data_IF_466886928634
#
_entry.id   IF_466886928634
#
_cell.length_a   1.000
_cell.length_b   1.000
_cell.length_c   1.000
_cell.angle_alpha   90.00
_cell.angle_beta   90.00
_cell.angle_gamma   90.00
#
_symmetry.space_group_name_H-M   'P 1'
#
loop_
_entity.id
_entity.type
_entity.pdbx_description
1 polymer ?
#
# COMPACT_ATOMS: atom_id res chain seq x y z
N UNK A 1 -12.13 -2.09 11.53
CA UNK A 1 -11.86 -1.52 10.86
C UNK A 1 -12.27 -1.25 9.73
N UNK A 2 -12.17 -0.22 9.45
CA UNK A 2 -12.77 0.27 8.39
C UNK A 2 -13.18 -0.48 7.28
N UNK A 3 -14.28 -0.09 6.62
CA UNK A 3 -14.94 -0.99 5.44
C UNK A 3 -14.86 0.25 4.50
N UNK A 4 -14.07 0.53 3.87
CA UNK A 4 -13.76 1.98 2.87
C UNK A 4 -13.48 1.22 1.11
N UNK A 5 -14.63 0.67 0.70
CA UNK A 5 -14.99 0.28 -0.61
C UNK A 5 -13.75 1.10 -1.49
N UNK A 6 -12.98 2.12 -1.45
CA UNK A 6 -12.18 2.63 -1.71
C UNK A 6 -10.78 2.26 -1.78
N UNK A 7 -10.44 1.58 -0.67
CA UNK A 7 -9.57 0.68 -0.37
C UNK A 7 -9.65 -0.87 -0.28
N UNK A 8 -8.73 -0.96 -1.31
CA UNK A 8 -8.47 -2.42 -1.17
C UNK A 8 -7.67 -3.66 -0.63
N UNK A 9 -7.77 -4.17 0.19
CA UNK A 9 -7.17 -5.61 1.16
C UNK A 9 -6.42 -6.31 -0.23
N UNK A 10 -5.24 -6.19 -0.11
CA UNK A 10 -4.73 -7.43 -1.35
C UNK A 10 -3.95 -8.22 -0.03
N UNK A 11 -3.31 -9.91 -0.78
CA UNK A 11 -2.51 -10.26 -0.11
C UNK A 11 -1.13 -11.32 -1.49
N UNK A 12 -0.61 -11.74 -0.78
CA UNK A 12 0.05 -12.50 -1.48
C UNK A 12 -0.20 -13.42 -2.51
N UNK A 13 -1.54 -13.75 -2.49
CA UNK A 13 -1.59 -14.21 -3.61
C UNK A 13 -2.89 -13.45 -4.76
N UNK A 14 -3.32 -12.16 -4.16
CA UNK A 14 -4.08 -11.51 -5.31
C UNK A 14 -3.32 -10.46 -5.52
N UNK A 15 -1.91 -10.14 -5.00
CA UNK A 15 -1.33 -8.63 -5.31
C UNK A 15 -0.87 -8.72 -6.93
N UNK A 16 -0.55 -9.53 -7.55
CA UNK A 16 -0.26 -9.28 -9.25
C UNK A 16 -1.31 -8.92 -9.36
N UNK A 17 -2.51 -9.57 -9.47
CA UNK A 17 -3.50 -8.83 -10.55
C UNK A 17 -4.14 -7.97 -10.25
N UNK A 18 -4.20 -7.98 -8.77
CA UNK A 18 -4.59 -6.29 -8.11
C UNK A 18 -3.70 -5.40 -8.55
N UNK A 19 -2.45 -5.31 -8.08
CA UNK A 19 -1.68 -4.22 -8.38
C UNK A 19 -1.27 -4.42 -9.50
N UNK A 20 0.07 -5.11 -9.62
CA UNK A 20 0.91 -5.28 -10.86
C UNK A 20 0.41 -4.97 -12.02
N UNK A 21 -1.21 -5.57 -12.60
CA UNK A 21 -1.52 -5.70 -13.53
C UNK A 21 -2.75 -4.88 -13.51
N UNK A 22 -2.83 -3.62 -12.59
CA UNK A 22 -3.95 -2.13 -13.01
C UNK A 22 -3.45 -1.80 -13.71
N UNK A 23 -4.55 -1.05 -13.96
CA UNK A 23 -4.13 0.40 -15.43
C UNK A 23 -4.03 1.73 -14.92
N UNK A 24 -4.40 1.65 -13.12
CA UNK A 24 -4.43 2.96 -12.45
C UNK A 24 -3.27 3.08 -11.69
N UNK A 25 -2.79 3.76 -11.43
CA UNK A 25 -2.08 3.98 -10.38
C UNK A 25 -2.68 3.58 -9.10
N UNK A 26 -1.74 2.78 -8.42
CA UNK A 26 -2.10 2.07 -7.34
C UNK A 26 -0.99 2.29 -5.93
N UNK A 27 -1.42 2.76 -5.20
CA UNK A 27 -0.56 3.28 -3.63
C UNK A 27 -0.69 1.92 -2.72
N UNK A 28 -0.05 1.72 -2.25
CA UNK A 28 0.27 0.14 -1.56
C UNK A 28 0.75 0.70 -0.37
N UNK A 29 -0.39 0.57 0.78
CA UNK A 29 0.28 1.05 2.31
C UNK A 29 0.66 -0.61 2.58
N UNK A 30 2.05 -0.67 3.37
CA UNK A 30 1.88 -2.01 3.63
C UNK A 30 1.78 -1.66 5.61
N UNK A 31 1.15 -2.54 6.18
CA UNK A 31 0.87 -1.98 7.84
C UNK A 31 0.65 -3.42 8.05
N UNK A 32 0.39 -3.35 9.84
CA UNK A 32 0.10 -4.62 10.63
C UNK A 32 -1.17 -4.17 11.54
N UNK A 33 -1.67 -5.01 12.15
CA UNK A 33 -2.59 -4.78 13.45
C UNK A 33 -2.05 -4.19 14.59
N UNK A 34 -0.69 -4.13 15.00
CA UNK A 34 -0.54 -4.06 16.03
C UNK A 34 0.49 -3.12 16.03
N UNK A 35 0.63 -1.89 14.38
CA UNK A 35 1.76 -1.49 14.53
C UNK A 35 0.69 0.21 14.90
N UNK A 36 1.27 1.40 15.76
CA UNK A 36 0.83 2.29 15.80
C UNK A 36 0.50 3.31 15.34
N UNK A 37 2.27 3.54 14.68
CA UNK A 37 1.69 4.63 13.74
C UNK A 37 0.99 4.31 12.55
N UNK A 38 1.06 3.15 11.84
CA UNK A 38 -0.26 2.43 10.95
C UNK A 38 -1.43 3.26 11.17
N UNK A 39 -1.78 2.80 12.72
CA UNK A 39 -3.35 3.23 13.01
C UNK A 39 -3.03 4.84 12.89
N UNK A 40 -2.34 5.53 13.09
CA UNK A 40 -2.49 6.82 12.84
C UNK A 40 -2.70 7.24 11.88
N UNK A 41 -1.92 7.02 10.80
CA UNK A 41 -1.89 7.40 9.16
C UNK A 41 -3.52 6.60 8.81
N UNK A 42 -3.72 5.59 9.35
CA UNK A 42 -5.50 5.44 8.26
C UNK A 42 -5.99 6.03 8.38
N UNK A 43 -6.71 6.96 8.70
CA UNK A 43 -7.83 7.96 8.33
C UNK A 43 -7.31 8.54 7.59
N UNK A 44 -5.91 9.20 7.52
CA UNK A 44 -5.35 9.88 5.93
C UNK A 44 -5.22 8.98 4.63
N UNK A 45 -4.61 7.56 5.15
CA UNK A 45 -5.46 7.06 3.91
C UNK A 45 -6.62 6.58 3.37
N UNK A 46 -7.54 6.60 4.04
CA UNK A 46 -8.88 6.28 3.90
C UNK A 46 -9.71 7.85 3.47
N UNK A 47 -9.09 8.90 3.41
CA UNK A 47 -8.99 9.91 3.01
C UNK A 47 -8.54 9.98 1.66
N UNK A 48 -7.74 9.82 1.38
CA UNK A 48 -6.50 9.93 0.11
C UNK A 48 -7.47 8.96 -1.07
N UNK A 49 -7.70 7.70 -0.05
CA UNK A 49 -8.79 6.73 -1.10
C UNK A 49 -9.82 7.42 -1.49
N UNK A 50 -10.67 8.32 -0.87
CA UNK A 50 -11.82 8.74 -1.43
C UNK A 50 -11.66 9.81 -2.10
N UNK A 51 -10.66 10.77 -1.77
CA UNK A 51 -10.80 11.60 -3.07
C UNK A 51 -9.80 11.21 -4.07
N UNK A 52 -9.44 10.63 -4.07
CA UNK A 52 -9.03 10.06 -5.60
C UNK A 52 -9.10 8.89 -6.30
N UNK A 53 -10.70 8.69 -5.83
CA UNK A 53 -11.45 7.42 -5.99
C UNK A 53 -11.92 7.48 -7.91
N UNK A 54 -11.11 6.94 -8.61
CA UNK A 54 -11.14 6.86 -10.00
C UNK A 54 -9.81 7.41 -10.47
N UNK A 55 -8.52 7.75 -9.98
CA UNK A 55 -8.09 8.26 -10.14
C UNK A 55 -6.64 7.48 -10.53
N UNK A 56 -6.44 7.05 -8.39
CA UNK A 56 -5.73 6.38 -7.73
C UNK A 56 -6.24 5.60 -6.97
N UNK A 57 -5.99 4.06 -7.53
CA UNK A 57 -6.26 3.10 -6.78
C UNK A 57 -5.51 3.03 -4.69
N UNK A 58 -5.90 2.56 -3.95
CA UNK A 58 -5.54 2.46 -2.57
C UNK A 58 -5.72 1.24 -2.28
N UNK A 59 -4.72 0.55 -1.71
CA UNK A 59 -4.70 -0.92 -1.44
C UNK A 59 -4.04 -1.13 -0.12
N UNK A 60 -4.33 -1.94 0.36
CA UNK A 60 -3.40 -2.06 2.19
C UNK A 60 -3.01 -3.99 2.12
N UNK A 61 -1.45 -3.70 2.51
CA UNK A 61 -0.99 -5.19 2.40
C UNK A 61 -0.91 -5.36 4.08
N UNK A 62 -1.58 -6.18 4.60
CA UNK A 62 -0.64 -6.93 6.09
C UNK A 62 0.11 -7.64 5.74
N UNK A 63 1.34 -6.87 6.58
CA UNK A 63 2.78 -7.80 6.15
C UNK A 63 2.67 -9.27 7.20
N UNK A 64 2.03 -9.57 8.06
CA UNK A 64 1.65 -10.53 9.02
C UNK A 64 1.32 -11.43 8.19
N UNK A 65 0.33 -10.95 6.97
CA UNK A 65 -0.40 -12.27 6.64
C UNK A 65 0.18 -12.41 5.18
N UNK A 66 1.02 -11.34 4.54
CA UNK A 66 1.76 -11.29 3.62
C UNK A 66 2.75 -10.50 2.80
N UNK A 67 3.28 -12.07 3.53
CA UNK A 67 5.09 -11.75 4.41
C UNK A 67 5.84 -11.90 2.87
N UNK A 68 5.24 -12.79 1.63
CA UNK A 68 6.51 -12.86 0.41
C UNK A 68 6.22 -11.24 -0.36
N UNK A 69 4.80 -10.76 -0.21
CA UNK A 69 5.34 -9.17 -0.61
C UNK A 69 5.77 -8.27 -0.15
N UNK A 70 5.59 -8.35 1.11
CA UNK A 70 6.81 -7.59 1.93
C UNK A 70 8.01 -7.83 1.70
N UNK A 71 8.29 -9.11 1.42
CA UNK A 71 9.84 -9.53 1.69
C UNK A 71 10.42 -8.99 0.08
N UNK A 72 9.65 -9.46 -0.81
CA UNK A 72 9.51 -8.99 -2.41
C UNK A 72 10.14 -7.65 -2.37
N UNK A 73 9.83 -7.00 -2.16
CA UNK A 73 9.63 -5.20 -2.07
C UNK A 73 10.09 -4.31 -1.13
N UNK A 74 11.12 -5.65 -0.01
CA UNK A 74 12.02 -4.81 1.30
C UNK A 74 11.40 -4.62 2.56
N UNK A 75 10.51 -4.34 1.99
CA UNK A 75 9.47 -3.84 3.32
C UNK A 75 10.37 -3.92 5.05
N UNK A 76 10.91 -3.27 5.45
CA UNK A 76 11.52 -4.02 6.48
C UNK A 76 11.42 -2.67 7.75
N UNK A 77 10.12 -1.97 7.52
CA UNK A 77 9.37 -1.03 8.54
C UNK A 77 8.31 -0.46 7.80
N UNK A 78 7.44 -0.80 9.10
CA UNK A 78 5.99 0.05 8.46
C UNK A 78 5.64 1.11 9.78
N UNK A 79 4.62 1.70 9.18
CA UNK A 79 3.98 2.02 7.71
C UNK A 79 4.82 2.22 6.64
N UNK A 80 5.09 1.27 5.73
CA UNK A 80 5.22 1.80 4.56
C UNK A 80 4.16 1.70 2.79
N UNK A 81 4.93 3.26 2.18
CA UNK A 81 4.17 3.18 1.32
C UNK A 81 4.56 3.24 -0.08
N UNK A 82 4.27 2.56 -1.11
CA UNK A 82 4.94 2.56 -2.42
C UNK A 82 3.89 2.53 -3.39
N UNK A 83 4.07 3.32 -4.39
CA UNK A 83 3.14 3.78 -5.26
C UNK A 83 3.90 3.11 -6.50
N UNK A 84 2.64 2.43 -6.88
CA UNK A 84 2.88 1.59 -8.53
C UNK A 84 1.97 2.33 -9.55
N UNK A 85 2.98 2.57 -10.45
CA UNK A 85 2.60 3.04 -11.88
C UNK A 85 2.88 2.62 -13.09
N UNK A 86 3.08 2.07 -14.10
CA UNK A 86 3.01 1.80 -14.95
C UNK A 86 4.25 0.61 -15.19
N UNK A 87 4.02 -0.05 -14.44
CA UNK A 87 4.96 -0.93 -13.77
C UNK A 87 6.18 -0.52 -13.06
N UNK A 88 6.53 0.65 -12.57
CA UNK A 88 7.79 1.85 -12.32
C UNK A 88 6.78 1.64 -10.89
N UNK A 89 8.05 1.87 -9.94
CA UNK A 89 7.93 1.61 -8.16
C UNK A 89 8.28 2.95 -7.78
N UNK A 90 7.83 3.60 -7.14
CA UNK A 90 8.23 4.79 -6.39
C UNK A 90 8.19 4.39 -4.89
N UNK A 91 8.79 4.49 -4.26
CA UNK A 91 8.54 4.19 -2.28
C UNK A 91 8.86 5.86 -2.00
N UNK A 92 8.12 5.85 -1.49
CA UNK A 92 7.88 7.21 -0.37
C UNK A 92 8.35 7.18 1.16
N UNK A 93 9.38 7.65 1.57
CA UNK A 93 10.05 8.55 1.32
C UNK A 93 11.22 8.02 2.28
N UNK A 94 11.72 7.41 1.23
CA UNK A 94 12.60 7.45 2.09
C UNK A 94 14.02 8.26 1.70
N UNK A 95 13.77 8.69 2.36
CA UNK A 95 14.53 9.61 2.26
C UNK A 95 16.28 8.84 2.40
N UNK A 96 16.86 8.86 1.42
CA UNK A 96 17.66 8.06 1.43
C UNK A 96 18.15 8.40 0.26
N UNK A 97 18.48 8.81 0.45
CA UNK A 97 19.28 9.05 -0.70
C UNK A 97 19.54 9.16 -1.17
N UNK A 98 20.06 8.95 -1.77
CA UNK A 98 20.72 8.70 -2.19
C UNK A 98 20.78 8.74 -3.05
N UNK A 99 20.65 9.04 -2.61
CA UNK A 99 21.21 9.05 -2.75
C UNK A 99 21.42 8.46 -3.18
#
# INVERSE_FOLDING_TARGET
MANNPNVAEVSDTSFEGDILKSSTPVLVDFWAPWCGPCRTVAPIVDDLANQYAGKLKVAKVNVDESQQVAFQYQVTSIPTFILFKDCLLYTSPSPRDRG
#
